data_IF_431938994484
#
_entry.id   IF_431938994484
#
_cell.length_a   1.000
_cell.length_b   1.000
_cell.length_c   1.000
_cell.angle_alpha   90.00
_cell.angle_beta   90.00
_cell.angle_gamma   90.00
#
_symmetry.space_group_name_H-M   'P 1'
#
loop_
_entity.id
_entity.type
_entity.pdbx_description
1 polymer ?
#
# COMPACT_ATOMS: atom_id res chain seq x y z
N UNK A 1 8.32 16.23 -1.26
CA UNK A 1 7.07 16.07 -2.22
C UNK A 1 5.60 16.81 -1.65
N UNK A 2 5.37 16.96 -2.11
CA UNK A 2 3.48 17.35 -1.29
C UNK A 2 2.90 16.04 -1.88
N UNK A 3 1.61 15.93 -1.32
CA UNK A 3 0.39 15.15 -1.25
C UNK A 3 0.04 14.88 -2.97
N UNK A 4 -0.25 15.94 -3.47
CA UNK A 4 -0.49 15.76 -5.23
C UNK A 4 0.25 15.28 -5.89
N UNK A 5 1.45 16.05 -5.67
CA UNK A 5 2.79 15.30 -6.47
C UNK A 5 2.96 13.89 -6.46
N UNK A 6 3.18 13.30 -5.02
CA UNK A 6 3.47 11.92 -4.49
C UNK A 6 1.96 10.58 -5.22
N UNK A 7 0.60 11.10 -5.45
CA UNK A 7 0.20 10.82 -6.35
C UNK A 7 0.03 10.89 -7.81
N UNK A 8 0.50 11.92 -8.44
CA UNK A 8 0.80 12.24 -9.93
C UNK A 8 1.62 11.22 -9.95
N UNK A 9 3.11 11.27 -9.17
CA UNK A 9 4.13 10.36 -9.47
C UNK A 9 3.84 8.88 -9.75
N UNK A 10 3.31 8.51 -8.35
CA UNK A 10 2.80 6.97 -8.15
C UNK A 10 1.83 6.84 -9.47
N UNK A 11 0.56 7.14 -9.83
CA UNK A 11 0.01 7.12 -11.16
C UNK A 11 0.72 7.16 -12.45
N UNK A 12 1.80 8.03 -12.71
CA UNK A 12 2.70 8.26 -13.65
C UNK A 12 3.64 7.11 -14.10
N UNK A 13 3.95 6.32 -12.93
CA UNK A 13 4.72 5.32 -12.45
C UNK A 13 3.83 3.83 -12.39
N UNK A 14 3.01 3.76 -12.67
CA UNK A 14 2.05 2.54 -12.32
C UNK A 14 2.39 1.46 -12.70
N UNK A 15 3.49 0.82 -13.83
CA UNK A 15 4.07 -0.68 -13.98
C UNK A 15 5.08 -0.15 -13.80
N UNK A 16 6.15 0.79 -13.44
CA UNK A 16 7.69 0.87 -12.97
C UNK A 16 7.61 0.54 -11.81
N UNK A 17 8.27 -0.52 -11.51
CA UNK A 17 8.97 -0.99 -10.33
C UNK A 17 9.89 -0.93 -10.15
N UNK A 18 10.89 -0.10 -10.93
CA UNK A 18 12.40 0.05 -10.58
C UNK A 18 12.45 1.18 -10.30
N UNK A 19 13.75 1.33 -9.59
CA UNK A 19 13.91 2.83 -9.09
C UNK A 19 13.64 3.02 -7.80
N UNK A 20 13.58 4.12 -7.36
CA UNK A 20 13.80 4.39 -5.41
C UNK A 20 12.32 4.87 -5.28
N UNK A 21 11.43 4.77 -4.16
CA UNK A 21 10.57 5.66 -3.56
C UNK A 21 10.59 6.42 -1.87
N UNK A 22 10.65 7.91 -2.45
CA UNK A 22 10.55 8.02 -0.85
C UNK A 22 9.94 8.25 -0.23
N UNK A 23 9.82 8.24 1.43
CA UNK A 23 9.05 8.78 2.35
C UNK A 23 7.74 8.73 2.39
N UNK A 24 7.99 10.28 1.69
CA UNK A 24 6.69 11.08 1.49
C UNK A 24 6.00 10.62 0.43
N UNK A 25 6.28 9.97 -0.74
CA UNK A 25 5.84 9.40 -2.18
C UNK A 25 4.99 7.73 -1.85
N UNK A 26 5.77 7.44 -0.85
CA UNK A 26 4.59 6.40 -0.32
C UNK A 26 3.56 6.37 0.82
N UNK A 27 3.65 7.22 1.84
CA UNK A 27 2.88 7.74 2.79
C UNK A 27 2.30 8.40 2.65
N UNK A 28 2.68 9.37 1.37
CA UNK A 28 1.20 10.25 0.73
C UNK A 28 0.41 9.24 -0.19
N UNK A 29 0.76 8.31 -0.85
CA UNK A 29 0.14 7.51 -1.28
C UNK A 29 -0.52 6.36 -1.19
N UNK A 30 -0.28 5.72 0.19
CA UNK A 30 -0.81 4.99 1.42
C UNK A 30 -1.87 5.88 1.74
N UNK A 31 -1.72 7.20 2.22
CA UNK A 31 -2.87 8.07 2.87
C UNK A 31 -4.05 8.41 1.89
N UNK A 32 -3.88 8.31 1.01
CA UNK A 32 -4.81 8.40 -0.53
C UNK A 32 -5.61 7.35 -0.78
N UNK A 33 -5.00 6.65 -1.07
CA UNK A 33 -5.62 5.05 -1.28
C UNK A 33 -6.67 4.61 0.20
N UNK A 34 -6.27 5.13 1.17
CA UNK A 34 -7.24 4.51 2.38
C UNK A 34 -7.96 5.54 2.39
N UNK A 35 -7.96 7.31 2.59
CA UNK A 35 -8.61 7.97 2.31
C UNK A 35 -9.97 7.50 1.29
N UNK A 36 -9.31 7.25 0.16
CA UNK A 36 -10.49 6.87 -1.37
C UNK A 36 -11.24 5.22 -0.85
N UNK A 37 -10.50 4.48 -0.29
CA UNK A 37 -11.76 3.48 0.11
C UNK A 37 -12.35 3.58 1.20
N UNK A 38 -12.36 4.55 2.24
CA UNK A 38 -12.62 4.90 3.35
C UNK A 38 -13.59 5.88 3.53
N UNK A 39 -13.74 6.73 2.42
CA UNK A 39 -14.51 7.45 1.66
C UNK A 39 -15.70 6.43 1.23
N UNK A 40 -15.40 5.67 -0.28
CA UNK A 40 -16.00 4.66 -0.77
C UNK A 40 -16.88 3.78 -0.13
N UNK A 41 -16.11 3.51 0.81
CA UNK A 41 -17.18 2.38 1.99
C UNK A 41 -18.19 3.26 2.95
N UNK A 42 -17.91 4.24 3.52
CA UNK A 42 -18.57 5.32 3.64
C UNK A 42 -19.82 5.80 2.70
N UNK A 43 -19.52 5.50 2.07
CA UNK A 43 -20.79 6.49 0.84
C UNK A 43 -21.74 5.44 0.55
N UNK A 44 -21.09 4.13 0.02
CA UNK A 44 -21.87 2.92 -0.09
C UNK A 44 -22.75 2.97 1.29
N UNK A 45 -22.04 2.34 2.61
CA UNK A 45 -22.99 2.41 3.80
C UNK A 45 -24.49 3.20 4.28
N UNK A 46 -23.99 4.50 3.26
CA UNK A 46 -25.11 5.32 3.60
C UNK A 46 -26.07 4.97 2.47
N UNK A 47 -25.73 4.94 1.23
CA UNK A 47 -26.67 4.74 0.00
C UNK A 47 -27.54 3.33 -0.15
N UNK A 48 -26.71 2.24 0.17
CA UNK A 48 -26.66 1.01 -0.27
C UNK A 48 -26.59 0.52 1.11
N UNK A 49 -26.54 0.48 2.29
CA UNK A 49 -27.02 -0.20 3.78
C UNK A 49 -27.08 -1.87 3.49
N UNK A 50 -27.57 -2.74 2.47
CA UNK A 50 -28.31 -3.85 2.18
C UNK A 50 -27.87 -4.73 1.52
N UNK A 51 -27.39 -3.87 0.42
CA UNK A 51 -26.55 -4.57 -0.78
C UNK A 51 -25.37 -4.96 -0.77
N UNK A 52 -24.96 -6.40 -0.04
CA UNK A 52 -23.74 -6.87 0.02
C UNK A 52 -22.97 -6.89 -0.93
N UNK A 53 -23.91 -7.32 -2.21
CA UNK A 53 -23.34 -7.50 -3.15
C UNK A 53 -23.45 -6.85 -4.29
N UNK A 54 -23.44 -5.65 -4.23
CA UNK A 54 -23.09 -4.57 -5.05
C UNK A 54 -21.74 -3.48 -4.35
N UNK A 55 -21.82 -3.51 -3.01
CA UNK A 55 -20.62 -2.73 -2.40
C UNK A 55 -19.35 -3.92 -2.56
N UNK A 56 -19.75 -5.06 -2.76
CA UNK A 56 -18.19 -5.53 -3.01
C UNK A 56 -17.67 -6.04 -4.47
N UNK A 57 -18.84 -5.71 -5.59
CA UNK A 57 -18.43 -5.15 -6.99
C UNK A 57 -17.88 -3.77 -6.89
N UNK A 58 -18.25 -3.14 -5.98
CA UNK A 58 -17.80 -1.25 -6.48
C UNK A 58 -16.61 -1.41 -5.89
N UNK A 59 -16.25 -2.03 -4.26
CA UNK A 59 -15.08 -2.14 -3.83
C UNK A 59 -13.88 -2.47 -4.71
N UNK A 60 -14.21 -3.87 -5.56
CA UNK A 60 -13.67 -4.33 -6.27
C UNK A 60 -13.02 -3.40 -8.00
N UNK A 61 -14.03 -2.90 -8.33
CA UNK A 61 -13.88 -1.69 -9.17
C UNK A 61 -13.16 -0.77 -9.09
N UNK A 62 -12.67 -0.51 -7.61
CA UNK A 62 -11.92 0.89 -7.47
C UNK A 62 -10.70 0.27 -6.78
N UNK A 63 -10.58 -0.86 -5.91
CA UNK A 63 -9.22 -1.77 -5.90
C UNK A 63 -8.60 -1.98 -6.74
N UNK A 64 -9.07 -2.98 -8.08
CA UNK A 64 -8.00 -2.92 -8.31
C UNK A 64 -7.13 -2.56 -9.29
N UNK A 65 -7.80 -1.27 -10.08
CA UNK A 65 -6.94 -0.35 -10.36
C UNK A 65 -5.54 0.45 -9.65
N UNK A 66 -5.38 0.48 -8.33
CA UNK A 66 -4.88 0.82 -7.40
C UNK A 66 -3.92 -0.53 -6.49
N UNK A 67 -4.39 -1.11 -7.09
CA UNK A 67 -3.06 -2.66 -6.16
C UNK A 67 -1.93 -2.57 -7.24
N UNK A 68 -1.96 -2.48 -8.42
CA UNK A 68 -0.34 -2.18 -9.49
C UNK A 68 0.19 -0.89 -8.60
N UNK A 69 -0.18 0.15 -8.74
CA UNK A 69 0.63 1.06 -8.28
C UNK A 69 1.12 1.09 -6.79
N UNK A 70 -0.13 0.64 -5.76
CA UNK A 70 0.50 0.48 -4.53
C UNK A 70 1.59 -0.64 -4.58
N UNK A 71 1.73 -1.77 -5.05
CA UNK A 71 2.79 -3.14 -5.23
C UNK A 71 4.28 -2.53 -6.14
N UNK A 72 3.69 -1.28 -7.09
CA UNK A 72 5.21 -0.52 -7.44
C UNK A 72 5.77 0.52 -6.54
N UNK A 73 5.14 1.33 -6.15
CA UNK A 73 5.16 2.19 -4.98
C UNK A 73 5.96 1.46 -3.50
N UNK A 74 5.39 0.47 -3.23
CA UNK A 74 5.91 -0.38 -2.09
C UNK A 74 7.67 -1.14 -2.59
N UNK A 75 7.54 -1.31 -3.75
CA UNK A 75 8.61 -2.31 -4.24
C UNK A 75 9.67 -1.16 -4.53
N UNK A 76 9.43 0.21 -5.17
CA UNK A 76 10.66 1.18 -4.85
C UNK A 76 10.69 1.83 -3.79
N UNK A 77 9.46 1.53 -2.30
CA UNK A 77 10.40 1.58 -1.06
C UNK A 77 11.34 0.94 -0.56
N UNK A 78 11.18 -0.19 -0.73
CA UNK A 78 11.99 -1.30 -0.41
C UNK A 78 13.28 -1.50 -0.97
N UNK A 79 13.26 -1.14 -2.22
CA UNK A 79 14.79 -0.50 -2.95
C UNK A 79 15.31 0.69 -2.35
N UNK A 80 14.63 1.63 -2.05
CA UNK A 80 15.09 2.78 -1.34
C UNK A 80 15.77 2.22 0.28
N UNK A 81 15.98 0.90 0.94
CA UNK A 81 16.72 0.57 1.67
C UNK A 81 17.91 -0.52 1.04
N UNK A 82 18.18 -0.63 -0.28
CA UNK A 82 18.54 -1.50 -1.05
C UNK A 82 18.55 -2.96 -0.71
N UNK A 83 16.67 -3.47 -1.03
CA UNK A 83 16.31 -4.57 -0.68
C UNK A 83 15.50 -4.72 -1.72
N UNK A 84 15.35 -6.02 -2.36
CA UNK A 84 14.53 -6.46 -3.46
C UNK A 84 12.83 -5.98 -3.35
N UNK A 85 12.27 -5.85 -4.35
CA UNK A 85 10.70 -5.31 -4.15
C UNK A 85 9.94 -6.69 -3.75
N UNK A 86 10.81 -8.08 -4.09
CA UNK A 86 9.79 -9.32 -3.84
C UNK A 86 9.75 -10.02 -1.77
N UNK A 87 11.28 -8.85 -1.44
CA UNK A 87 10.32 -8.53 0.15
C UNK A 87 8.91 -8.44 0.44
N UNK A 88 8.27 -7.98 -0.21
CA UNK A 88 6.94 -7.31 0.22
C UNK A 88 6.26 -9.15 0.77
N UNK A 89 6.52 -9.86 -0.54
CA UNK A 89 6.22 -11.25 -0.61
C UNK A 89 6.03 -11.87 1.37
N UNK A 90 7.04 -11.35 2.16
CA UNK A 90 6.92 -11.85 2.89
C UNK A 90 6.02 -12.11 4.23
N UNK A 91 5.48 -10.77 3.78
CA UNK A 91 3.83 -10.16 4.57
C UNK A 91 2.82 -10.66 4.10
N UNK A 92 2.85 -11.56 3.03
CA UNK A 92 1.72 -12.42 2.48
C UNK A 92 1.00 -13.57 3.73
N UNK A 93 2.20 -14.38 4.06
CA UNK A 93 1.47 -15.22 5.03
C UNK A 93 1.20 -14.96 5.97
N UNK A 94 0.97 -13.65 7.26
CA UNK A 94 0.16 -13.14 7.73
C UNK A 94 -1.01 -12.71 7.41
N UNK A 95 -1.32 -11.89 6.44
CA UNK A 95 -2.13 -11.51 5.81
C UNK A 95 -3.37 -13.55 5.89
N UNK A 96 -2.39 -14.01 4.83
CA UNK A 96 -3.59 -15.28 4.84
C UNK A 96 -3.99 -16.25 5.93
N UNK A 97 -2.86 -15.88 6.80
CA UNK A 97 -3.03 -16.22 7.97
C UNK A 97 -4.53 -16.16 8.96
N UNK A 98 -4.39 -14.39 9.03
CA UNK A 98 -5.71 -13.72 9.52
C UNK A 98 -6.89 -14.28 8.63
N UNK A 99 -6.81 -13.91 7.57
CA UNK A 99 -8.50 -14.90 6.69
C UNK A 99 -8.44 -16.55 7.10
N UNK A 100 -7.75 -16.78 7.06
CA UNK A 100 -7.84 -18.32 7.67
C UNK A 100 -8.31 -18.83 9.11
N UNK A 101 -7.88 -17.86 9.81
CA UNK A 101 -8.66 -17.92 11.08
C UNK A 101 -9.94 -17.06 11.41
N UNK A 102 -10.30 -16.52 10.21
CA UNK A 102 -11.55 -15.43 10.26
C UNK A 102 -11.52 -14.00 10.95
N UNK A 103 -12.30 -13.32 10.46
CA UNK A 103 -12.50 -12.03 10.79
C UNK A 103 -12.88 -11.63 12.85
N UNK A 104 -12.40 -12.76 13.01
CA UNK A 104 -12.69 -12.85 15.03
C UNK A 104 -11.36 -11.71 15.26
N UNK A 105 -11.68 -11.68 16.74
CA UNK A 105 -10.32 -11.09 17.56
C UNK A 105 -9.21 -11.16 17.30
N UNK A 106 -8.87 -12.98 17.45
CA UNK A 106 -7.61 -13.17 16.50
C UNK A 106 -7.49 -12.93 15.74
N UNK A 107 -8.26 -12.95 14.28
CA UNK A 107 -7.73 -12.73 13.29
C UNK A 107 -7.71 -11.64 12.82
N UNK A 108 -8.25 -10.28 13.65
CA UNK A 108 -7.87 -8.70 14.02
C UNK A 108 -6.74 -8.72 14.15
N UNK A 109 -5.51 -9.18 15.27
CA UNK A 109 -5.19 -9.00 16.05
C UNK A 109 -3.90 -9.44 14.88
N UNK A 110 -3.90 -10.68 13.97
CA UNK A 110 -2.86 -11.25 13.48
C UNK A 110 -3.08 -10.19 12.09
N UNK A 111 -4.18 -9.67 11.53
CA UNK A 111 -3.86 -8.39 10.78
C UNK A 111 -3.42 -7.61 10.89
N UNK A 112 -3.52 -6.48 11.87
CA UNK A 112 -3.05 -5.34 12.40
C UNK A 112 -1.75 -5.54 12.87
N UNK A 113 -1.25 -6.69 13.88
CA UNK A 113 -0.26 -6.86 13.79
C UNK A 113 0.84 -7.46 12.60
N UNK A 114 0.44 -7.60 11.64
CA UNK A 114 1.34 -8.07 10.21
C UNK A 114 1.09 -6.39 9.58
N UNK A 115 0.45 -5.45 9.92
CA UNK A 115 -0.05 -4.31 8.94
C UNK A 115 0.67 -3.38 9.76
N UNK A 116 1.28 -3.49 11.26
CA UNK A 116 2.11 -2.84 11.66
C UNK A 116 3.35 -3.15 12.00
N UNK A 117 4.03 -3.92 11.66
CA UNK A 117 5.39 -4.12 11.56
C UNK A 117 5.92 -3.74 10.06
N UNK A 118 4.71 -4.32 9.45
CA UNK A 118 5.06 -3.76 8.03
C UNK A 118 5.55 -2.26 7.49
N UNK A 119 4.44 -1.36 7.92
CA UNK A 119 4.52 0.23 7.94
C UNK A 119 6.00 0.21 8.94
N UNK A 120 6.19 -0.21 9.98
CA UNK A 120 7.59 0.41 10.85
C UNK A 120 8.46 -0.26 9.94
N UNK A 121 8.73 -1.11 9.13
CA UNK A 121 9.17 -1.59 8.15
C UNK A 121 9.50 -1.16 6.97
N UNK A 122 8.46 -0.13 6.09
CA UNK A 122 8.52 0.77 5.09
C UNK A 122 8.66 2.05 5.85
N UNK A 123 8.95 2.64 7.25
CA UNK A 123 9.05 3.77 7.83
C UNK A 123 10.76 3.66 7.81
N UNK A 124 11.68 3.29 7.82
CA UNK A 124 13.10 3.12 8.27
C UNK A 124 13.48 4.06 7.22
N UNK A 125 14.61 4.60 7.68
CA UNK A 125 15.61 5.33 6.53
C UNK A 125 15.68 4.83 5.81
N UNK A 126 16.01 5.36 4.76
CA UNK A 126 16.45 4.98 3.44
C UNK A 126 18.38 5.41 3.68
N UNK A 127 18.66 4.31 2.51
CA UNK A 127 20.00 4.51 2.57
C UNK A 127 20.59 6.18 2.00
N UNK A 128 21.64 6.40 2.68
CA UNK A 128 22.15 7.84 2.10
C UNK A 128 23.18 7.67 0.88
N UNK A 129 23.12 6.40 0.34
CA UNK A 129 24.18 6.48 -1.14
C UNK A 129 23.26 5.68 -2.02
N UNK A 130 23.80 6.25 -3.25
CA UNK A 130 23.57 5.47 -4.42
C UNK A 130 23.17 4.20 -3.98
N UNK A 131 22.84 3.26 -4.57
CA UNK A 131 22.58 1.75 -4.17
C UNK A 131 22.42 1.17 -5.38
N UNK A 132 22.27 -0.23 -5.87
CA UNK A 132 22.45 -1.05 -7.03
C UNK A 132 20.74 -0.97 -8.09
N UNK A 133 19.76 0.09 -6.88
CA UNK A 133 17.97 0.50 -8.00
C UNK A 133 18.45 1.99 -8.41
N UNK A 134 19.38 2.83 -8.09
CA UNK A 134 19.28 4.18 -8.66
C UNK A 134 20.09 5.14 -7.56
N UNK A 135 19.82 6.38 -8.05
CA UNK A 135 19.80 6.96 -7.11
C UNK A 135 19.01 7.88 -5.96
N UNK A 136 19.43 8.44 -5.01
CA UNK A 136 18.57 8.95 -4.14
C UNK A 136 17.64 9.51 -4.43
N UNK A 137 16.02 9.24 -3.95
CA UNK A 137 14.81 9.99 -4.56
C UNK A 137 14.71 11.58 -3.86
N UNK A 138 14.99 12.47 -4.95
CA UNK A 138 14.11 13.47 -5.10
C UNK A 138 13.32 13.75 -3.86
N UNK A 139 13.26 14.78 -2.83
CA UNK A 139 12.55 15.01 -1.78
C UNK A 139 11.22 16.21 -2.04
#
# INVERSE_FOLDING_TARGET
>A
MDFGSAISVCFKKYFDFSGRASRSEFWYFVLFVTLLLFGAGLLLGIFMPNNTSLDGVVTLFIYLPLIIPIIAVTARRLHDFGMSGWMQCIFIPGYVAAEMVGMNAAGWIIWIGTTVVFAIFLSQKADKKKNKFGAIPKK
#
